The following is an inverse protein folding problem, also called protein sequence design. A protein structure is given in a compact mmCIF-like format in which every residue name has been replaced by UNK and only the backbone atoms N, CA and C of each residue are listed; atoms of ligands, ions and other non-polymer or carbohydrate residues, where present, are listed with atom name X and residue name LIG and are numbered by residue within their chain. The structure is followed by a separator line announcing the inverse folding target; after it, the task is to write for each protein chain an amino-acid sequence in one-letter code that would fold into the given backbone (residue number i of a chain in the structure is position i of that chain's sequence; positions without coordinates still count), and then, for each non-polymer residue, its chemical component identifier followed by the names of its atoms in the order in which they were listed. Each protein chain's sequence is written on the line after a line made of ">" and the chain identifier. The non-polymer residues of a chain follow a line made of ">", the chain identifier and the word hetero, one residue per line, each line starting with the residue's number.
data_IF_477718417355
#
_entry.id   IF_477718417355
#
_cell.length_a   1.000
_cell.length_b   1.000
_cell.length_c   1.000
_cell.angle_alpha   90.00
_cell.angle_beta   90.00
_cell.angle_gamma   90.00
#
_symmetry.space_group_name_H-M   'P 1'
#
loop_
_entity.id
_entity.type
_entity.pdbx_description
1 polymer ?
#
# COMPACT_ATOMS: atom_id res chain seq x y z
N UNK A 1 27.44 10.15 7.02
CA UNK A 1 26.84 9.18 8.15
C UNK A 1 25.34 10.05 7.06
N UNK A 2 24.51 10.99 7.13
CA UNK A 2 23.40 10.93 6.64
C UNK A 2 23.01 10.57 5.04
N UNK A 3 24.58 10.47 4.01
CA UNK A 3 24.30 10.16 2.83
C UNK A 3 24.36 8.41 2.84
N UNK A 4 24.79 7.78 3.42
CA UNK A 4 24.23 6.47 4.05
C UNK A 4 23.04 5.34 4.24
N UNK A 5 22.46 6.37 4.78
CA UNK A 5 20.75 6.13 5.44
C UNK A 5 19.95 6.33 4.36
N UNK A 6 20.45 7.94 3.60
CA UNK A 6 19.31 7.81 2.21
C UNK A 6 19.17 6.53 0.88
N UNK A 7 20.59 6.20 1.04
CA UNK A 7 20.54 5.23 0.17
C UNK A 7 19.38 3.79 0.46
N UNK A 8 20.17 3.52 1.59
CA UNK A 8 19.07 2.49 2.19
C UNK A 8 17.12 2.67 2.24
N UNK A 9 17.13 3.80 2.28
CA UNK A 9 15.32 4.22 2.51
C UNK A 9 15.26 4.03 1.39
N UNK A 10 16.11 4.68 0.27
CA UNK A 10 15.59 4.56 -1.01
C UNK A 10 14.83 3.10 -1.94
N UNK A 11 16.26 2.28 -1.43
CA UNK A 11 16.60 0.77 -1.94
C UNK A 11 14.92 0.06 -1.11
N UNK A 12 15.09 0.32 0.03
CA UNK A 12 13.61 -0.43 0.51
C UNK A 12 12.41 -0.03 0.08
N UNK A 13 11.82 1.26 0.16
CA UNK A 13 11.00 2.24 -0.63
C UNK A 13 10.88 1.62 -1.93
N UNK A 14 11.96 1.42 -2.96
CA UNK A 14 11.85 0.42 -4.04
C UNK A 14 11.60 -0.59 -4.37
N UNK A 15 11.86 -1.51 -3.49
CA UNK A 15 11.53 -2.88 -3.39
C UNK A 15 9.96 -3.05 -2.11
N UNK A 16 9.42 -2.37 -1.37
CA UNK A 16 8.41 -2.20 -0.71
C UNK A 16 7.01 -1.79 -2.00
N UNK A 17 7.59 -1.04 -2.76
CA UNK A 17 6.90 -0.15 -4.00
C UNK A 17 6.47 -1.28 -5.29
N UNK A 18 7.67 -1.88 -5.52
CA UNK A 18 8.04 -3.21 -6.52
C UNK A 18 6.93 -4.02 -5.96
N UNK A 19 7.01 -4.76 -4.80
CA UNK A 19 6.43 -6.27 -4.08
C UNK A 19 5.35 -5.64 -4.57
N UNK A 20 4.57 -4.31 -3.64
CA UNK A 20 2.96 -4.51 -3.66
C UNK A 20 2.52 -3.67 -5.07
N UNK A 21 3.06 -2.77 -6.16
CA UNK A 21 2.51 -2.56 -7.34
C UNK A 21 2.69 -3.96 -8.16
N UNK A 22 3.62 -4.68 -8.58
CA UNK A 22 3.95 -5.65 -9.70
C UNK A 22 3.59 -7.06 -9.24
N UNK A 23 2.89 -7.32 -8.13
CA UNK A 23 2.24 -8.65 -7.59
C UNK A 23 1.13 -8.24 -8.11
N UNK A 24 0.18 -6.86 -8.45
CA UNK A 24 -1.54 -6.81 -8.57
C UNK A 24 -1.72 -7.54 -7.32
N UNK A 25 -1.54 -7.09 -6.32
CA UNK A 25 -2.23 -7.44 -5.14
C UNK A 25 -3.62 -6.49 -5.06
N UNK A 26 -3.36 -5.31 -5.24
CA UNK A 26 -4.04 -4.09 -4.74
C UNK A 26 -5.05 -4.46 -6.67
N UNK A 27 -6.39 -4.61 -6.60
CA UNK A 27 -7.17 -4.32 -7.39
C UNK A 27 -7.85 -2.54 -7.91
N UNK A 28 -6.97 -2.69 -8.23
CA UNK A 28 -6.55 -0.95 -9.33
C UNK A 28 -8.15 -0.29 -9.85
N UNK A 29 -8.01 -1.56 -10.68
CA UNK A 29 -9.86 -1.43 -11.51
C UNK A 29 -10.73 -0.61 -10.43
N UNK A 30 -10.88 -1.58 -9.63
CA UNK A 30 -12.13 -1.24 -8.55
C UNK A 30 -11.72 0.09 -7.91
N UNK A 31 -11.04 0.67 -8.09
CA UNK A 31 -10.08 2.32 -7.45
C UNK A 31 -10.58 3.22 -8.36
N UNK A 32 -10.99 2.90 -9.82
CA UNK A 32 -11.62 3.46 -10.73
C UNK A 32 -12.69 4.34 -10.66
N UNK A 33 -13.39 5.67 -10.62
CA UNK A 33 -14.45 5.94 -10.24
C UNK A 33 -15.29 6.32 -11.45
N UNK A 34 -14.80 7.15 -12.79
CA UNK A 34 -14.79 7.71 -14.21
C UNK A 34 -13.83 7.32 -15.00
N UNK A 35 -13.82 6.67 -15.86
CA UNK A 35 -12.83 6.04 -16.56
C UNK A 35 -12.74 7.65 -17.43
N UNK A 36 -11.14 7.84 -16.98
CA UNK A 36 -10.32 9.47 -17.64
C UNK A 36 -10.88 10.38 -17.14
N UNK A 37 -11.37 10.55 -15.92
CA UNK A 37 -11.87 11.20 -15.01
C UNK A 37 -11.45 11.47 -13.75
N UNK A 38 -11.76 10.47 -12.72
CA UNK A 38 -11.73 10.37 -11.83
C UNK A 38 -11.43 8.96 -10.84
N UNK A 39 -10.28 8.92 -10.20
CA UNK A 39 -9.79 7.62 -10.11
C UNK A 39 -9.30 7.95 -8.23
N UNK A 40 -9.33 6.92 -7.52
CA UNK A 40 -8.73 7.04 -5.86
C UNK A 40 -7.09 7.13 -6.20
N UNK A 41 -6.33 7.70 -5.04
CA UNK A 41 -4.92 7.54 -5.06
C UNK A 41 -5.14 7.04 -3.92
N UNK A 42 -4.24 6.26 -3.45
CA UNK A 42 -4.21 5.37 -2.29
C UNK A 42 -2.56 5.51 -2.03
N UNK A 43 -2.37 6.43 -0.45
CA UNK A 43 -0.88 6.49 -0.94
C UNK A 43 -0.65 5.93 0.95
N UNK A 44 0.65 4.98 1.26
CA UNK A 44 0.42 4.46 2.33
C UNK A 44 1.94 4.73 2.72
N UNK A 45 1.99 5.29 4.58
CA UNK A 45 3.21 5.97 4.87
C UNK A 45 3.52 5.10 6.15
N UNK A 46 5.10 4.57 6.05
CA UNK A 46 5.93 3.90 7.16
C UNK A 46 6.31 4.87 7.99
N UNK A 47 6.18 4.25 9.21
CA UNK A 47 6.97 5.06 9.93
C UNK A 47 7.98 3.77 10.89
N UNK A 48 9.57 4.07 10.57
CA UNK A 48 10.08 3.10 11.92
C UNK A 48 10.65 3.66 13.17
N UNK A 49 9.84 2.83 14.00
CA UNK A 49 9.91 3.19 15.15
C UNK A 49 11.02 2.45 16.06
N UNK A 50 11.25 1.83 15.94
CA UNK A 50 12.28 0.82 16.20
C UNK A 50 13.23 -0.20 14.97
N UNK A 51 14.45 -0.53 15.02
CA UNK A 51 14.88 -1.01 14.54
C UNK A 51 15.55 -2.06 15.22
N UNK A 52 15.17 -3.78 15.13
CA UNK A 52 16.41 -4.69 15.99
C UNK A 52 16.37 -5.78 15.01
N UNK A 53 16.14 -5.79 13.74
CA UNK A 53 16.37 -5.97 12.27
C UNK A 53 15.25 -6.27 11.32
N UNK A 54 15.29 -7.35 10.46
CA UNK A 54 14.18 -7.38 9.59
C UNK A 54 13.19 -6.32 9.28
N UNK A 55 13.64 -4.96 8.80
CA UNK A 55 13.17 -4.23 8.34
C UNK A 55 11.52 -4.09 7.45
N UNK A 56 12.71 -4.54 6.23
CA UNK A 56 11.58 -4.67 4.67
C UNK A 56 10.64 -5.53 5.05
N UNK A 57 11.05 -6.84 5.90
CA UNK A 57 9.65 -7.84 5.71
C UNK A 57 8.58 -7.08 7.09
N UNK A 58 9.07 -6.71 7.87
CA UNK A 58 7.91 -5.89 8.91
C UNK A 58 7.81 -4.73 7.93
N UNK A 59 7.72 -3.82 7.09
CA UNK A 59 7.46 -2.83 6.59
C UNK A 59 6.35 -2.85 5.91
N UNK A 60 6.62 -4.38 4.75
CA UNK A 60 5.84 -5.29 3.73
C UNK A 60 4.81 -5.61 4.63
N UNK A 61 4.57 -6.32 5.51
CA UNK A 61 3.28 -6.57 6.41
C UNK A 61 2.53 -5.30 6.77
N UNK A 62 3.31 -4.78 7.52
CA UNK A 62 2.73 -3.30 8.05
C UNK A 62 1.96 -2.78 6.56
N UNK A 63 2.44 -2.52 5.72
CA UNK A 63 1.72 -1.89 4.84
C UNK A 63 0.38 -2.80 4.01
N UNK A 64 0.64 -3.82 3.88
CA UNK A 64 -0.08 -5.25 3.37
C UNK A 64 -1.43 -5.03 4.72
N UNK A 65 -1.16 -4.75 6.14
CA UNK A 65 -2.16 -4.67 7.21
C UNK A 65 -3.12 -3.74 6.91
N UNK A 66 -2.27 -2.43 6.49
CA UNK A 66 -2.67 -1.14 6.54
C UNK A 66 -3.91 -1.28 5.79
N UNK A 67 -3.47 -1.47 4.06
CA UNK A 67 -3.82 -1.76 2.89
C UNK A 67 -5.88 -1.91 3.63
N UNK A 68 -5.43 -3.70 4.39
CA UNK A 68 -5.90 -4.81 4.33
C UNK A 68 -7.37 -4.11 5.57
N UNK A 69 -6.93 -3.03 6.22
CA UNK A 69 -7.72 -2.67 7.63
C UNK A 69 -8.64 -1.61 6.81
N UNK A 70 -6.99 -0.45 5.63
CA UNK A 70 -8.22 1.27 5.37
C UNK A 70 -9.72 1.03 4.57
N UNK A 71 -10.33 2.12 5.02
CA UNK A 71 -11.45 1.87 4.23
C UNK A 71 -12.00 3.47 3.35
N UNK A 72 -12.69 3.46 2.03
CA UNK A 72 -12.12 4.81 1.56
C UNK A 72 -13.83 5.20 1.69
N UNK A 73 -14.32 6.26 1.80
CA UNK A 73 -15.70 6.42 1.71
C UNK A 73 -16.67 5.98 -0.27
N UNK A 74 -17.54 5.76 0.30
CA UNK A 74 -18.36 5.33 -0.70
C UNK A 74 -19.15 6.56 -1.57
N UNK A 75 -18.63 6.01 -3.21
CA UNK A 75 -19.06 7.18 -4.18
C UNK A 75 -20.25 7.00 -5.08
N UNK A 76 -21.47 7.75 -5.42
CA UNK A 76 -22.40 7.60 -6.15
C UNK A 76 -21.63 8.16 -7.45
N UNK A 77 -22.19 7.45 -8.60
CA UNK A 77 -22.01 8.70 -9.67
C UNK A 77 -23.26 8.55 -10.74
N UNK A 78 -23.52 10.22 -11.34
CA UNK A 78 -24.87 10.00 -12.36
C UNK A 78 -24.81 10.89 -13.36
N UNK A 79 -24.47 10.05 -14.31
CA UNK A 79 -23.87 10.25 -15.43
C UNK A 79 -22.17 10.85 -14.98
N UNK A 80 -22.02 11.96 -15.24
CA UNK A 80 -20.75 12.53 -15.40
C UNK A 80 -20.49 13.21 -14.02
N UNK A 81 -21.80 13.33 -13.06
CA UNK A 81 -21.63 14.04 -11.80
C UNK A 81 -21.52 12.84 -10.39
N UNK A 82 -20.54 13.25 -9.95
CA UNK A 82 -19.37 12.47 -9.06
C UNK A 82 -19.82 12.97 -7.43
N UNK A 83 -20.74 12.07 -6.69
CA UNK A 83 -20.59 12.53 -5.24
C UNK A 83 -20.17 11.53 -3.96
N UNK A 84 -18.90 11.91 -3.55
CA UNK A 84 -18.32 11.50 -2.66
C UNK A 84 -19.12 11.31 -1.03
N UNK A 85 -19.35 10.28 -0.85
CA UNK A 85 -20.56 10.47 0.73
C UNK A 85 -19.69 10.64 2.05
N UNK A 86 -20.11 11.40 2.84
CA UNK A 86 -19.27 10.88 3.94
C UNK A 86 -19.34 9.97 4.83
N UNK A 87 -18.57 9.41 5.75
CA UNK A 87 -18.91 8.19 6.47
C UNK A 87 -19.91 8.45 7.37
N UNK A 88 -20.84 9.22 7.51
CA UNK A 88 -21.76 8.98 8.44
C UNK A 88 -22.90 9.11 7.61
N UNK A 89 -22.98 9.32 6.07
CA UNK A 89 -24.13 9.05 5.00
C UNK A 89 -24.15 7.86 4.59
N UNK A 90 -22.96 6.94 4.93
CA UNK A 90 -22.89 5.74 3.94
C UNK A 90 -21.54 5.17 4.55
N UNK A 91 -21.31 3.33 4.94
CA UNK A 91 -20.50 2.71 5.10
C UNK A 91 -19.35 2.81 4.32
N UNK A 92 -18.06 3.36 4.66
CA UNK A 92 -17.17 3.26 4.10
C UNK A 92 -16.83 1.61 3.31
N UNK A 93 -15.87 1.81 2.32
CA UNK A 93 -15.60 0.68 1.45
C UNK A 93 -14.50 -0.06 1.52
N UNK A 94 -14.10 -1.05 1.54
CA UNK A 94 -13.27 -1.84 1.94
C UNK A 94 -11.56 -1.36 0.12
N UNK A 95 -10.64 -1.47 0.14
CA UNK A 95 -9.35 -1.79 -0.63
C UNK A 95 -9.72 -3.53 -1.04
N UNK A 96 -10.30 -3.68 -2.31
CA UNK A 96 -10.14 -5.02 -2.75
C UNK A 96 -8.82 -5.58 -2.90
N UNK A 97 -8.33 -6.62 -1.97
CA UNK A 97 -7.37 -6.92 -2.35
C UNK A 97 -7.58 -8.39 -2.86
N UNK A 98 -6.52 -8.88 -3.71
CA UNK A 98 -6.36 -9.82 -4.50
C UNK A 98 -5.87 -11.01 -3.76
N UNK A 99 -4.37 -10.70 -3.31
CA UNK A 99 -3.41 -11.71 -2.68
C UNK A 99 -2.74 -11.14 -1.79
N UNK A 100 -1.79 -11.70 -0.99
CA UNK A 100 -0.81 -10.98 0.15
C UNK A 100 0.87 -11.49 -0.07
N UNK A 101 1.36 -10.38 -0.96
CA UNK A 101 2.74 -10.68 -0.97
C UNK A 101 3.57 -10.33 0.03
N UNK A 102 3.49 -11.56 1.02
CA UNK A 102 4.85 -11.43 2.42
C UNK A 102 5.78 -11.69 1.87
N UNK A 103 6.90 -10.21 1.65
CA UNK A 103 8.45 -10.29 2.01
C UNK A 103 9.06 -11.44 2.79
N UNK A 104 10.20 -12.10 2.87
CA UNK A 104 10.28 -12.82 3.78
C UNK A 104 12.23 -12.76 3.35
N UNK A 105 13.04 -12.44 4.56
CA UNK A 105 14.39 -12.02 4.55
C UNK A 105 14.98 -13.41 4.69
N UNK A 106 16.45 -14.11 4.29
CA UNK A 106 17.17 -14.76 4.52
C UNK A 106 18.71 -14.26 4.99
N UNK A 107 18.89 -15.10 5.82
CA UNK A 107 20.45 -14.48 6.45
C UNK A 107 21.33 -15.76 5.69
N UNK A 108 22.25 -15.51 4.85
CA UNK A 108 23.29 -16.95 4.78
C UNK A 108 24.77 -16.25 5.35
N UNK A 109 25.17 -17.50 5.98
CA UNK A 109 26.28 -17.66 6.83
C UNK A 109 27.42 -18.74 6.31
N UNK A 110 28.86 -18.25 6.57
CA UNK A 110 29.69 -19.15 5.29
C UNK A 110 29.51 -19.22 4.28
N UNK A 111 29.39 -20.49 4.15
CA UNK A 111 28.95 -21.36 2.76
C UNK A 111 27.52 -21.67 1.95
N UNK A 112 26.51 -20.77 3.09
CA UNK A 112 25.65 -20.88 2.56
C UNK A 112 24.39 -20.29 3.91
#
# INVERSE_FOLDING_TARGET
>A
MFHRQTQWTTLMSRHLLQNIRDSGCVDMESLCILAYEHVWEISVNLHVVDYDGNILDCANLAALCALAHFRYPAVTVTGTDVHVHSLTERNPQPIRILHYPIMISFALFENG
#
